data_IF_280670117334
#
_entry.id   IF_280670117334
#
_cell.length_a   1.000
_cell.length_b   1.000
_cell.length_c   1.000
_cell.angle_alpha   90.00
_cell.angle_beta   90.00
_cell.angle_gamma   90.00
#
_symmetry.space_group_name_H-M   'P 1'
#
loop_
_entity.id
_entity.type
_entity.pdbx_description
1 polymer ?
#
# COMPACT_ATOMS: atom_id res chain seq x y z
N UNK A 1 9.33 -47.41 -11.10
CA UNK A 1 7.65 -47.01 -11.19
C UNK A 1 7.92 -45.60 -12.33
N UNK A 2 7.35 -46.01 -13.56
CA UNK A 2 7.03 -45.02 -14.43
C UNK A 2 6.66 -43.79 -14.27
N UNK A 3 7.67 -42.90 -14.30
CA UNK A 3 7.57 -41.80 -13.85
C UNK A 3 6.23 -40.96 -15.16
N UNK A 4 5.14 -40.86 -15.56
CA UNK A 4 3.91 -40.41 -16.12
C UNK A 4 4.30 -38.86 -16.31
N UNK A 5 4.79 -38.60 -17.59
CA UNK A 5 4.56 -37.53 -18.46
C UNK A 5 3.55 -36.46 -18.00
N UNK A 6 3.21 -35.57 -17.66
CA UNK A 6 1.86 -34.85 -17.70
C UNK A 6 2.31 -33.98 -19.37
N UNK A 7 1.68 -34.72 -20.07
CA UNK A 7 1.12 -34.03 -21.26
C UNK A 7 0.95 -32.52 -21.42
N UNK A 8 1.64 -31.70 -21.63
CA UNK A 8 1.27 -30.21 -21.98
C UNK A 8 0.45 -30.05 -23.00
N UNK A 9 -0.62 -30.13 -22.74
CA UNK A 9 -1.98 -30.27 -23.35
C UNK A 9 -1.91 -29.03 -23.97
N UNK A 10 -1.79 -28.40 -25.42
CA UNK A 10 -1.45 -26.89 -25.93
C UNK A 10 -3.39 -25.95 -25.64
N UNK A 11 -3.36 -25.70 -24.42
CA UNK A 11 -4.94 -25.24 -24.48
C UNK A 11 -4.35 -23.54 -24.45
N UNK A 12 -5.19 -23.51 -25.74
CA UNK A 12 -5.39 -21.68 -26.38
C UNK A 12 -6.28 -21.11 -24.81
N UNK A 13 -5.24 -20.70 -24.66
CA UNK A 13 -5.34 -19.29 -23.54
C UNK A 13 -7.00 -18.37 -23.81
N UNK A 14 -8.05 -18.79 -23.06
CA UNK A 14 -9.14 -18.55 -22.84
C UNK A 14 -9.39 -17.27 -22.59
N UNK A 15 -9.97 -16.22 -23.31
CA UNK A 15 -9.44 -14.64 -23.17
C UNK A 15 -10.77 -14.47 -22.16
N UNK A 16 -10.28 -13.49 -21.34
CA UNK A 16 -11.00 -13.10 -19.88
C UNK A 16 -12.52 -12.63 -20.16
N UNK A 17 -13.22 -12.99 -19.10
CA UNK A 17 -14.49 -12.92 -19.26
C UNK A 17 -14.55 -11.23 -18.74
N UNK A 18 -15.87 -10.71 -19.24
CA UNK A 18 -16.43 -9.21 -19.32
C UNK A 18 -17.34 -9.43 -18.49
N UNK A 19 -17.14 -9.37 -16.58
CA UNK A 19 -17.62 -9.44 -15.70
C UNK A 19 -19.21 -8.40 -15.46
N UNK A 20 -18.63 -6.94 -16.07
CA UNK A 20 -19.82 -5.93 -15.76
C UNK A 20 -18.90 -4.66 -16.66
N UNK A 21 -20.23 -3.84 -17.48
CA UNK A 21 -19.52 -2.92 -18.17
C UNK A 21 -19.37 -1.29 -17.11
N UNK A 22 -18.24 -0.89 -17.19
CA UNK A 22 -18.12 0.14 -16.58
C UNK A 22 -18.57 1.62 -16.97
N UNK A 23 -19.36 1.43 -18.21
CA UNK A 23 -19.07 3.23 -19.21
C UNK A 23 -20.39 3.50 -18.03
N UNK A 24 -21.24 3.06 -17.45
CA UNK A 24 -22.54 3.94 -16.49
C UNK A 24 -22.90 3.22 -15.25
N UNK A 25 -21.71 2.35 -14.55
CA UNK A 25 -21.89 1.96 -13.36
C UNK A 25 -21.51 2.98 -12.49
N UNK A 26 -22.20 3.02 -11.37
CA UNK A 26 -22.28 3.92 -10.38
C UNK A 26 -20.72 3.70 -9.45
N UNK A 27 -20.34 4.72 -8.64
CA UNK A 27 -18.96 4.45 -7.94
C UNK A 27 -19.01 3.39 -6.93
N UNK A 28 -20.64 3.58 -6.43
CA UNK A 28 -20.36 2.54 -5.14
C UNK A 28 -20.45 1.12 -5.57
N UNK A 29 -21.76 0.81 -6.86
CA UNK A 29 -21.84 -0.50 -7.36
C UNK A 29 -20.19 -1.01 -7.64
N UNK A 30 -19.79 -0.30 -8.18
CA UNK A 30 -18.09 -0.75 -9.31
C UNK A 30 -17.43 -0.96 -7.77
N UNK A 31 -17.53 -0.31 -6.64
CA UNK A 31 -16.31 -0.56 -5.39
C UNK A 31 -17.24 -2.14 -4.58
N UNK A 32 -18.40 -2.51 -4.91
CA UNK A 32 -18.84 -3.50 -4.71
C UNK A 32 -18.61 -5.18 -5.46
N UNK A 33 -18.71 -4.50 -7.07
CA UNK A 33 -18.28 -5.36 -7.67
C UNK A 33 -16.57 -6.26 -7.66
N UNK A 34 -15.79 -4.69 -6.47
CA UNK A 34 -14.31 -5.17 -6.25
C UNK A 34 -14.54 -5.76 -5.36
N UNK A 35 -15.31 -5.74 -4.37
CA UNK A 35 -15.10 -7.01 -3.23
C UNK A 35 -15.63 -8.02 -3.31
N UNK A 36 -16.13 -8.71 -4.68
CA UNK A 36 -16.20 -10.14 -5.37
C UNK A 36 -14.61 -10.85 -5.05
N UNK A 37 -13.62 -9.80 -5.65
CA UNK A 37 -12.03 -10.94 -6.06
C UNK A 37 -11.06 -9.68 -5.62
N UNK A 38 -9.96 -10.08 -5.80
CA UNK A 38 -8.68 -9.54 -6.04
C UNK A 38 -8.91 -8.65 -7.05
N UNK A 39 -8.57 -7.16 -6.98
CA UNK A 39 -8.51 -6.32 -8.12
C UNK A 39 -7.45 -6.40 -8.36
N UNK A 40 -6.16 -6.50 -9.92
CA UNK A 40 -4.78 -6.10 -10.26
C UNK A 40 -3.71 -4.98 -9.09
N UNK A 41 -4.81 -4.25 -8.64
CA UNK A 41 -3.85 -2.94 -7.66
C UNK A 41 -4.16 -3.43 -6.07
N UNK A 42 -4.70 -4.50 -6.12
CA UNK A 42 -4.72 -5.39 -5.07
C UNK A 42 -3.46 -6.30 -4.84
N UNK A 43 -2.93 -6.71 -5.72
CA UNK A 43 -2.20 -7.77 -5.94
C UNK A 43 -0.76 -7.54 -4.86
N UNK A 44 -0.26 -6.91 -5.05
CA UNK A 44 0.56 -6.53 -3.81
C UNK A 44 0.49 -6.60 -2.50
N UNK A 45 -0.90 -5.81 -2.27
CA UNK A 45 -1.42 -6.13 -0.95
C UNK A 45 -1.42 -7.48 -0.15
N UNK A 46 -2.02 -7.84 -1.38
CA UNK A 46 -2.74 -9.56 -1.60
C UNK A 46 -1.71 -10.09 -1.13
N UNK A 47 -0.31 -9.71 -1.35
CA UNK A 47 1.18 -10.60 -0.75
C UNK A 47 1.85 -10.25 -0.27
N UNK A 48 1.55 -9.09 0.79
CA UNK A 48 2.13 -8.50 1.73
C UNK A 48 3.64 -7.46 0.89
N UNK A 49 3.38 -7.07 -0.05
CA UNK A 49 4.27 -6.39 -0.42
C UNK A 49 3.68 -4.94 -0.82
N UNK A 50 2.88 -4.41 -0.70
CA UNK A 50 2.28 -2.81 -1.02
C UNK A 50 2.82 -2.40 0.16
N UNK A 51 3.89 -0.89 -0.38
CA UNK A 51 3.89 -0.06 0.54
C UNK A 51 3.36 0.99 1.34
N UNK A 52 2.12 0.96 1.04
CA UNK A 52 0.86 1.84 1.52
C UNK A 52 -0.16 0.85 2.46
N UNK A 53 -0.47 -0.10 1.53
CA UNK A 53 -1.59 -1.27 2.62
C UNK A 53 -1.11 -2.49 2.88
N UNK A 54 -1.47 -2.56 4.17
CA UNK A 54 -1.77 -4.47 4.31
C UNK A 54 -1.95 -5.50 4.08
N UNK A 55 -2.02 -6.60 4.07
CA UNK A 55 -3.05 -7.43 4.00
C UNK A 55 -4.48 -7.55 4.93
N UNK A 56 -3.87 -7.03 6.08
CA UNK A 56 -5.04 -6.71 7.14
C UNK A 56 -6.33 -5.75 6.62
N UNK A 57 -5.64 -4.65 6.17
CA UNK A 57 -6.30 -3.43 5.81
C UNK A 57 -7.40 -3.76 4.21
N UNK A 58 -6.74 -4.61 3.63
CA UNK A 58 -7.11 -5.33 2.39
C UNK A 58 -8.10 -6.33 2.61
N UNK A 59 -8.07 -7.24 3.56
CA UNK A 59 -9.33 -8.01 4.40
C UNK A 59 -10.65 -7.27 4.98
N UNK A 60 -9.93 -6.41 5.27
CA UNK A 60 -11.23 -5.55 6.10
C UNK A 60 -11.94 -4.72 5.13
N UNK A 61 -11.56 -4.46 3.54
CA UNK A 61 -11.95 -3.84 2.51
C UNK A 61 -12.89 -4.95 1.95
N UNK A 62 -12.28 -6.06 1.83
CA UNK A 62 -13.05 -7.47 1.01
C UNK A 62 -14.51 -7.92 1.45
N UNK A 63 -13.88 -8.02 3.04
CA UNK A 63 -15.21 -7.78 4.11
C UNK A 63 -16.06 -7.26 4.59
N UNK A 64 -15.71 -6.05 4.16
CA UNK A 64 -16.59 -4.61 4.48
C UNK A 64 -16.55 -4.30 5.41
N UNK A 65 -15.29 -4.44 6.24
CA UNK A 65 -15.13 -3.62 7.63
C UNK A 65 -14.44 -2.67 7.48
N UNK A 66 -13.93 -1.93 6.78
CA UNK A 66 -13.41 -0.99 6.24
C UNK A 66 -14.39 0.74 6.67
N UNK A 67 -15.43 0.25 7.18
CA UNK A 67 -16.13 1.71 7.52
C UNK A 67 -15.80 2.80 8.20
N UNK A 68 -14.93 2.44 9.33
CA UNK A 68 -14.48 2.77 10.25
C UNK A 68 -12.79 3.31 10.18
N UNK A 69 -12.24 2.65 8.93
CA UNK A 69 -11.28 3.20 7.92
C UNK A 69 -10.99 5.09 7.83
N UNK A 70 -10.19 5.84 7.74
CA UNK A 70 -9.65 6.85 6.89
C UNK A 70 -10.14 6.48 5.83
N UNK A 71 -11.32 6.99 5.02
CA UNK A 71 -11.87 7.00 3.60
C UNK A 71 -10.85 8.34 3.21
N UNK A 72 -10.18 7.89 1.73
CA UNK A 72 -10.15 8.92 0.27
C UNK A 72 -11.54 10.03 0.37
N UNK A 73 -11.38 11.14 0.71
CA UNK A 73 -12.74 11.97 0.36
C UNK A 73 -12.87 11.78 -1.39
N UNK A 74 -13.52 11.16 -1.92
CA UNK A 74 -13.76 11.40 -3.58
C UNK A 74 -13.74 12.87 -3.86
N UNK A 75 -13.73 13.73 -2.93
CA UNK A 75 -13.65 15.17 -3.45
C UNK A 75 -12.57 15.79 -3.34
N UNK A 76 -11.32 14.86 -2.63
CA UNK A 76 -10.40 15.67 -2.44
C UNK A 76 -9.27 15.46 -3.84
N UNK A 77 -9.20 17.15 -4.81
CA UNK A 77 -8.89 17.49 -5.40
C UNK A 77 -7.15 17.54 -5.59
N UNK A 78 -6.43 17.23 -3.92
CA UNK A 78 -5.82 17.03 -4.11
C UNK A 78 -4.44 15.95 -3.56
N UNK A 79 -5.39 14.85 -3.65
CA UNK A 79 -5.24 13.52 -3.70
C UNK A 79 -4.37 12.61 -4.62
N UNK A 80 -3.60 12.03 -4.31
CA UNK A 80 -2.85 11.59 -6.05
C UNK A 80 -3.59 10.36 -6.74
N UNK A 81 -4.75 9.80 -5.86
CA UNK A 81 -6.16 9.09 -6.74
C UNK A 81 -6.76 10.41 -7.95
N UNK A 82 -6.98 11.60 -7.39
CA UNK A 82 -7.89 12.61 -8.06
C UNK A 82 -6.75 12.67 -9.58
N UNK A 83 -5.47 12.49 -9.27
CA UNK A 83 -4.63 13.24 -10.52
C UNK A 83 -4.15 11.99 -11.41
N UNK A 84 -4.05 10.96 -10.74
CA UNK A 84 -4.25 10.04 -11.82
C UNK A 84 -4.94 9.97 -12.84
N UNK A 85 -6.09 9.47 -12.03
CA UNK A 85 -7.90 9.61 -12.97
C UNK A 85 -7.72 11.14 -14.38
N UNK A 86 -7.07 12.50 -13.64
CA UNK A 86 -6.99 13.43 -14.45
C UNK A 86 -6.44 12.90 -15.18
N UNK A 87 -5.12 12.48 -15.01
CA UNK A 87 -4.13 13.00 -15.96
C UNK A 87 -3.79 11.25 -16.98
N UNK A 88 -4.62 10.27 -16.87
CA UNK A 88 -4.64 9.22 -16.93
C UNK A 88 -5.01 9.20 -18.87
N UNK A 89 -6.32 9.89 -19.42
CA UNK A 89 -5.87 10.38 -20.58
C UNK A 89 -4.76 10.86 -21.09
N UNK A 90 -4.26 12.07 -20.64
CA UNK A 90 -3.02 12.72 -21.41
C UNK A 90 -2.12 11.55 -21.37
N UNK A 91 -1.57 10.38 -20.49
CA UNK A 91 -0.42 10.02 -19.99
C UNK A 91 -0.74 9.09 -21.29
N UNK A 92 -2.25 8.33 -21.52
CA UNK A 92 -1.80 7.69 -22.96
C UNK A 92 -2.55 8.06 -24.19
N UNK A 93 -2.29 9.13 -24.33
CA UNK A 93 -2.32 9.86 -25.63
C UNK A 93 -1.00 10.31 -26.03
N UNK A 94 0.07 10.86 -24.93
CA UNK A 94 1.58 10.98 -24.88
C UNK A 94 2.53 9.29 -25.62
N UNK A 95 1.59 8.23 -24.42
CA UNK A 95 2.34 7.00 -25.10
C UNK A 95 2.50 6.61 -26.84
N UNK A 96 0.79 7.30 -26.79
CA UNK A 96 0.43 6.96 -28.52
C UNK A 96 1.39 7.50 -29.69
N UNK A 97 1.52 8.90 -29.03
CA UNK A 97 2.56 9.89 -29.64
C UNK A 97 3.98 9.58 -29.75
N UNK A 98 4.31 8.83 -28.74
CA UNK A 98 5.92 8.18 -28.85
C UNK A 98 5.92 6.66 -29.51
N UNK A 99 5.35 5.89 -29.20
CA UNK A 99 5.10 4.18 -29.33
C UNK A 99 4.18 4.12 -30.89
N UNK A 100 3.82 5.20 -31.48
CA UNK A 100 2.89 4.96 -32.46
C UNK A 100 1.69 4.31 -32.64
N UNK A 101 1.43 3.63 -30.97
CA UNK A 101 0.66 2.52 -30.83
C UNK A 101 -0.76 2.83 -30.80
N UNK A 102 -1.59 2.32 -31.18
CA UNK A 102 -3.22 2.99 -30.88
C UNK A 102 -3.78 2.39 -29.72
N UNK A 103 -4.68 3.15 -28.92
CA UNK A 103 -4.63 2.51 -27.66
C UNK A 103 -6.11 2.76 -27.69
N UNK A 104 -7.62 2.12 -26.73
CA UNK A 104 -8.23 2.54 -26.54
C UNK A 104 -9.26 1.72 -25.20
N UNK A 105 -10.18 2.18 -24.75
CA UNK A 105 -10.66 2.21 -23.46
C UNK A 105 -11.62 0.69 -23.55
N UNK A 106 -11.32 -0.05 -22.36
CA UNK A 106 -12.21 -1.46 -22.26
C UNK A 106 -13.54 -0.86 -22.09
N UNK A 107 -13.16 -0.38 -20.77
CA UNK A 107 -15.07 0.13 -19.98
C UNK A 107 -15.45 -1.02 -18.72
N UNK A 108 -14.62 -2.25 -18.85
CA UNK A 108 -15.23 -3.72 -18.02
C UNK A 108 -14.43 -3.68 -16.77
N UNK A 109 -14.86 -4.71 -15.58
CA UNK A 109 -14.40 -5.43 -15.17
C UNK A 109 -13.88 -6.63 -15.40
N UNK A 110 -12.51 -7.16 -15.97
CA UNK A 110 -12.11 -8.69 -16.69
C UNK A 110 -12.16 -9.50 -15.58
N UNK A 111 -12.90 -10.86 -15.90
CA UNK A 111 -12.22 -11.94 -14.41
C UNK A 111 -11.54 -12.80 -15.27
N UNK A 112 -10.65 -13.51 -14.46
CA UNK A 112 -9.86 -14.74 -15.06
C UNK A 112 -10.83 -15.90 -15.81
N UNK A 113 -10.46 -16.41 -16.64
CA UNK A 113 -11.65 -17.28 -17.54
C UNK A 113 -12.04 -18.37 -16.63
N UNK A 114 -10.67 -18.91 -15.83
CA UNK A 114 -10.73 -20.44 -15.12
C UNK A 114 -11.84 -20.00 -13.81
N UNK A 115 -12.86 -20.99 -14.05
CA UNK A 115 -14.09 -21.18 -13.12
C UNK A 115 -13.01 -21.47 -11.31
N UNK A 116 -11.92 -22.07 -11.08
CA UNK A 116 -11.10 -22.18 -9.74
C UNK A 116 -10.32 -20.80 -9.46
N UNK A 117 -10.61 -19.46 -10.74
CA UNK A 117 -9.37 -18.31 -10.46
C UNK A 117 -11.36 -17.05 -10.67
N UNK A 118 -12.08 -17.43 -10.14
CA UNK A 118 -13.19 -16.50 -10.72
C UNK A 118 -12.77 -15.41 -9.79
N UNK A 119 -12.36 -15.48 -8.76
CA UNK A 119 -11.58 -14.63 -7.76
C UNK A 119 -10.91 -13.27 -8.43
N UNK A 120 -9.97 -13.89 -8.90
CA UNK A 120 -9.32 -12.71 -10.01
C UNK A 120 -9.82 -11.81 -10.74
N UNK A 121 -9.71 -10.41 -10.30
CA UNK A 121 -10.30 -9.09 -11.18
C UNK A 121 -9.42 -8.67 -11.69
N UNK A 122 -9.46 -8.18 -13.08
CA UNK A 122 -8.54 -6.96 -13.72
C UNK A 122 -9.78 -5.66 -14.23
N UNK A 123 -9.04 -4.53 -13.55
CA UNK A 123 -9.21 -3.20 -14.49
C UNK A 123 -8.29 -3.12 -15.39
N UNK A 124 -7.90 -2.65 -16.51
CA UNK A 124 -6.86 -2.17 -17.33
C UNK A 124 -7.42 -1.19 -17.92
N UNK A 125 -6.36 -0.08 -17.47
CA UNK A 125 -6.72 1.27 -18.10
C UNK A 125 -7.36 1.78 -20.03
N UNK A 126 -6.05 0.60 -20.42
CA UNK A 126 -6.23 0.56 -21.61
C UNK A 126 -5.69 -0.71 -22.57
N UNK A 127 -6.12 -0.85 -23.72
CA UNK A 127 -5.81 -2.23 -24.52
C UNK A 127 -5.08 -1.65 -25.48
N UNK A 128 -3.82 -2.04 -25.70
CA UNK A 128 -3.02 -1.51 -26.89
C UNK A 128 -3.24 -2.52 -28.22
N UNK A 129 -3.76 -1.70 -29.26
CA UNK A 129 -4.39 -2.42 -30.76
C UNK A 129 -3.48 -2.41 -31.88
N UNK A 130 -3.16 -3.38 -32.65
CA UNK A 130 -2.35 -3.68 -33.57
C UNK A 130 -0.65 -3.55 -33.55
N UNK A 131 -0.39 -3.74 -32.08
CA UNK A 131 1.15 -4.37 -31.68
C UNK A 131 0.85 -5.60 -31.25
N UNK A 132 1.62 -6.61 -32.28
CA UNK A 132 1.64 -8.00 -31.72
C UNK A 132 2.19 -8.02 -30.19
N UNK A 133 3.58 -7.57 -29.91
CA UNK A 133 4.32 -7.85 -28.63
C UNK A 133 3.69 -6.72 -27.30
N UNK A 134 3.03 -6.14 -27.39
CA UNK A 134 2.04 -5.51 -26.17
C UNK A 134 0.78 -5.30 -26.64
N UNK A 135 0.15 -5.38 -25.47
CA UNK A 135 -1.63 -5.64 -25.21
C UNK A 135 -2.30 -4.84 -24.17
N UNK A 136 -1.23 -4.20 -23.07
CA UNK A 136 -1.98 -3.76 -22.30
C UNK A 136 -1.16 -2.73 -22.07
N UNK A 137 -2.08 -1.47 -21.86
CA UNK A 137 -1.36 -0.28 -21.17
C UNK A 137 -1.73 0.05 -19.72
N UNK A 138 -0.68 0.66 -18.76
CA UNK A 138 -1.03 0.92 -17.27
C UNK A 138 -0.66 2.21 -17.38
N UNK A 139 -1.61 2.89 -16.80
CA UNK A 139 -0.88 4.44 -16.68
C UNK A 139 -0.58 5.07 -15.41
N UNK A 140 0.58 5.44 -15.23
CA UNK A 140 0.43 6.22 -13.39
C UNK A 140 0.88 7.41 -13.70
N UNK A 141 0.76 7.95 -12.25
CA UNK A 141 1.13 8.91 -12.09
C UNK A 141 1.98 9.27 -10.84
N UNK A 142 3.68 9.90 -10.77
CA UNK A 142 3.86 10.02 -9.52
C UNK A 142 4.45 11.32 -9.21
N UNK A 143 4.28 12.05 -8.17
CA UNK A 143 4.40 13.26 -7.91
C UNK A 143 5.97 13.32 -7.55
N UNK A 144 6.59 14.03 -7.20
CA UNK A 144 8.23 14.57 -6.89
C UNK A 144 8.94 13.50 -6.12
N UNK A 145 8.05 13.46 -4.66
CA UNK A 145 8.61 12.29 -3.82
C UNK A 145 8.23 10.59 -3.92
N UNK A 146 7.26 10.74 -4.84
CA UNK A 146 6.91 9.45 -5.77
C UNK A 146 8.15 9.24 -6.67
N UNK A 147 8.70 9.91 -7.26
CA UNK A 147 9.74 9.71 -8.60
C UNK A 147 10.83 9.20 -8.02
N UNK A 148 10.98 8.89 -6.87
CA UNK A 148 12.10 8.19 -5.81
C UNK A 148 11.94 6.77 -6.27
N UNK A 149 11.13 6.11 -6.34
CA UNK A 149 10.65 4.92 -6.23
C UNK A 149 11.17 4.48 -8.10
N UNK A 150 11.11 5.05 -8.97
CA UNK A 150 11.13 4.28 -10.26
C UNK A 150 12.65 4.50 -10.49
N UNK A 151 13.63 5.20 -9.68
CA UNK A 151 15.24 5.39 -10.13
C UNK A 151 15.51 3.86 -10.89
N UNK A 152 15.12 2.89 -10.20
CA UNK A 152 15.55 1.32 -10.46
C UNK A 152 14.58 0.96 -11.58
N UNK A 153 13.86 1.73 -12.27
CA UNK A 153 12.47 1.17 -12.70
C UNK A 153 11.24 0.98 -12.45
N UNK A 154 10.92 0.23 -12.75
CA UNK A 154 9.35 -0.06 -12.67
C UNK A 154 9.10 -0.33 -10.82
N UNK A 155 8.42 0.15 -9.81
CA UNK A 155 8.22 -0.09 -8.59
C UNK A 155 7.60 -1.99 -8.45
N UNK A 156 8.05 -2.59 -7.64
CA UNK A 156 7.64 -4.23 -6.93
C UNK A 156 5.87 -4.13 -7.12
N UNK A 157 5.69 -3.24 -6.39
CA UNK A 157 4.26 -3.23 -6.19
C UNK A 157 3.50 -2.81 -7.33
N UNK A 158 3.69 -2.15 -8.89
CA UNK A 158 3.42 -1.98 -9.90
C UNK A 158 3.33 -3.04 -10.63
N UNK A 159 5.02 -3.75 -10.99
CA UNK A 159 4.85 -5.22 -11.65
C UNK A 159 4.15 -6.01 -11.31
N UNK A 160 3.97 -7.21 -9.90
CA UNK A 160 2.57 -7.06 -9.21
C UNK A 160 1.67 -6.82 -9.57
N UNK A 161 0.90 -5.80 -9.50
CA UNK A 161 -0.26 -5.58 -10.67
C UNK A 161 -0.43 -5.65 -12.24
N UNK A 162 1.31 -5.26 -12.81
CA UNK A 162 1.05 -5.97 -13.73
C UNK A 162 0.83 -7.42 -14.46
N UNK A 163 1.14 -7.89 -13.46
CA UNK A 163 1.66 -9.58 -13.98
C UNK A 163 0.40 -10.07 -13.46
N UNK A 164 -0.77 -9.55 -12.76
CA UNK A 164 -1.76 -9.93 -12.14
C UNK A 164 -2.82 -9.39 -13.49
N UNK A 165 -2.58 -8.39 -14.13
CA UNK A 165 -3.43 -8.24 -15.64
C UNK A 165 -3.43 -9.28 -16.60
N UNK A 166 -1.89 -9.35 -16.34
CA UNK A 166 -1.37 -10.45 -17.58
C UNK A 166 -2.20 -11.72 -17.34
N UNK A 167 -2.28 -12.57 -16.01
CA UNK A 167 -2.86 -13.52 -15.70
C UNK A 167 -3.74 -13.29 -15.54
N UNK A 168 -4.55 -12.70 -15.36
CA UNK A 168 -6.06 -12.48 -15.91
C UNK A 168 -6.69 -12.21 -17.21
N UNK A 169 -5.61 -11.53 -17.98
CA UNK A 169 -5.82 -11.44 -19.42
C UNK A 169 -5.37 -12.17 -19.98
N UNK A 170 -4.44 -13.41 -19.77
CA UNK A 170 -3.92 -13.80 -20.51
C UNK A 170 -2.99 -13.30 -21.72
N UNK A 171 -2.75 -12.14 -21.72
CA UNK A 171 -1.89 -11.55 -22.74
C UNK A 171 -0.46 -11.60 -22.57
N UNK A 172 0.55 -11.19 -23.25
CA UNK A 172 1.88 -11.60 -23.48
C UNK A 172 2.71 -10.95 -22.86
N UNK A 173 2.29 -9.39 -22.87
CA UNK A 173 3.28 -8.22 -22.53
C UNK A 173 2.21 -6.66 -21.96
N UNK A 174 2.77 -6.05 -20.95
CA UNK A 174 2.27 -4.86 -20.68
C UNK A 174 3.22 -3.39 -21.23
N UNK A 175 3.07 -2.07 -20.99
CA UNK A 175 3.70 -1.17 -21.12
C UNK A 175 2.97 -0.64 -19.61
N UNK A 176 3.89 -0.02 -18.96
CA UNK A 176 3.55 0.94 -17.91
C UNK A 176 3.95 2.35 -18.68
N UNK A 177 3.18 3.08 -18.83
CA UNK A 177 3.64 4.76 -18.96
C UNK A 177 3.12 5.62 -17.72
N UNK A 178 4.33 5.90 -17.19
CA UNK A 178 4.62 7.23 -15.76
C UNK A 178 4.29 8.17 -16.09
N UNK A 179 4.17 9.18 -15.93
CA UNK A 179 4.82 10.34 -15.82
C UNK A 179 5.05 10.52 -14.58
N UNK A 180 6.12 11.61 -14.49
CA UNK A 180 7.17 11.57 -13.27
C UNK A 180 6.98 13.24 -12.85
N UNK A 181 6.97 13.44 -11.92
CA UNK A 181 6.98 15.07 -11.24
C UNK A 181 6.20 16.00 -12.08
N UNK A 182 5.67 15.53 -12.90
CA UNK A 182 4.51 16.07 -13.96
C UNK A 182 5.15 16.72 -15.05
N UNK A 183 6.39 16.11 -15.83
CA UNK A 183 7.11 16.78 -16.46
C UNK A 183 7.76 15.51 -17.30
N UNK A 184 8.35 14.27 -16.82
CA UNK A 184 9.27 13.01 -17.45
C UNK A 184 8.43 12.26 -17.45
N UNK A 185 7.50 11.67 -18.63
CA UNK A 185 7.39 10.98 -18.90
C UNK A 185 8.41 9.47 -19.68
N UNK A 186 8.32 7.96 -18.99
CA UNK A 186 8.79 7.25 -19.27
C UNK A 186 7.75 5.89 -19.51
N UNK A 187 8.42 4.87 -20.49
CA UNK A 187 7.83 3.86 -20.54
C UNK A 187 8.35 2.67 -20.26
N UNK A 188 8.03 2.15 -19.84
CA UNK A 188 8.42 0.49 -19.41
C UNK A 188 7.91 -0.75 -19.88
N UNK A 189 8.20 -1.43 -20.29
CA UNK A 189 7.65 -2.96 -20.90
C UNK A 189 7.66 -4.31 -20.13
N UNK A 190 6.71 -4.84 -19.74
CA UNK A 190 7.26 -5.63 -18.76
C UNK A 190 6.15 -7.53 -19.41
N UNK A 191 6.98 -7.63 -19.70
CA UNK A 191 6.63 -9.01 -20.47
C UNK A 191 6.10 -10.28 -19.17
N UNK A 192 5.45 -11.06 -19.83
CA UNK A 192 4.40 -11.97 -19.25
C UNK A 192 5.64 -13.13 -18.67
N UNK A 193 5.53 -12.92 -16.95
CA UNK A 193 6.52 -14.03 -16.37
C UNK A 193 5.82 -15.46 -15.79
N UNK A 194 5.44 -16.65 -16.72
CA UNK A 194 4.55 -17.65 -16.17
C UNK A 194 5.06 -18.27 -14.73
N UNK A 195 6.18 -18.13 -14.50
CA UNK A 195 6.46 -18.63 -12.84
C UNK A 195 6.24 -17.74 -11.71
N UNK A 196 6.66 -15.89 -12.09
CA UNK A 196 5.86 -15.22 -11.20
C UNK A 196 4.63 -15.23 -11.32
N UNK A 197 3.83 -15.00 -12.06
CA UNK A 197 2.74 -15.49 -11.92
C UNK A 197 1.55 -16.56 -11.37
N UNK A 198 2.65 -17.79 -11.39
CA UNK A 198 2.25 -18.74 -10.62
C UNK A 198 2.23 -18.57 -9.07
N UNK A 199 3.39 -18.05 -9.30
CA UNK A 199 3.55 -17.73 -7.49
C UNK A 199 2.79 -16.67 -7.07
N UNK A 200 2.36 -15.94 -8.24
CA UNK A 200 1.40 -14.66 -7.40
C UNK A 200 -0.09 -15.16 -6.80
N UNK A 201 -0.45 -15.78 -8.07
CA UNK A 201 -1.76 -16.70 -8.05
C UNK A 201 -1.77 -17.65 -6.64
N UNK A 202 -0.59 -18.26 -6.04
CA UNK A 202 -0.56 -19.00 -5.22
C UNK A 202 -0.50 -18.31 -4.04
N UNK A 203 0.16 -17.17 -3.68
CA UNK A 203 0.34 -16.29 -2.65
C UNK A 203 -1.64 -15.19 -2.61
N UNK A 204 -1.94 -14.90 -3.81
CA UNK A 204 -3.52 -14.38 -3.70
C UNK A 204 -4.16 -15.18 -3.56
N UNK A 205 -4.52 -16.16 -3.95
CA UNK A 205 -5.31 -17.62 -3.37
C UNK A 205 -5.15 -18.16 -1.66
N UNK A 206 -3.75 -17.56 -1.24
CA UNK A 206 -3.69 -17.72 0.31
C UNK A 206 -4.64 -16.66 1.08
N UNK A 207 -4.41 -15.35 0.17
CA UNK A 207 -4.76 -14.31 0.83
C UNK A 207 -6.63 -14.37 0.70
N UNK A 208 -6.81 -14.97 -0.70
CA UNK A 208 -8.28 -14.96 -0.87
C UNK A 208 -9.07 -16.07 -0.04
N UNK A 209 -8.21 -16.66 0.88
CA UNK A 209 -9.13 -17.97 1.61
C UNK A 209 -9.28 -17.25 2.70
N UNK A 210 -8.35 -16.46 3.20
CA UNK A 210 -8.75 -15.38 4.60
C UNK A 210 -10.18 -14.67 4.62
N UNK A 211 -10.16 -13.62 3.21
CA UNK A 211 -11.35 -13.65 3.06
C UNK A 211 -13.46 -14.08 3.06
N UNK A 212 -12.67 -15.54 2.38
CA UNK A 212 -13.66 -16.55 1.92
C UNK A 212 -13.98 -17.41 3.62
N UNK A 213 -12.82 -17.59 4.76
CA UNK A 213 -13.15 -18.15 5.74
C UNK A 213 -13.68 -16.96 7.19
N UNK A 214 -13.84 -15.42 5.94
CA UNK A 214 -13.18 -14.47 7.59
C UNK A 214 -12.90 -14.50 8.64
N UNK A 215 -11.39 -15.07 7.91
CA UNK A 215 -10.00 -15.52 8.88
C UNK A 215 -9.45 -14.13 8.89
N UNK A 216 -8.95 -13.28 9.84
CA UNK A 216 -8.16 -12.17 9.50
C UNK A 216 -6.70 -12.51 9.28
N UNK A 217 -5.91 -11.94 8.24
CA UNK A 217 -4.35 -12.19 8.03
C UNK A 217 -3.49 -12.01 8.99
N UNK A 218 -2.27 -11.87 9.43
CA UNK A 218 -1.64 -11.77 10.63
C UNK A 218 -0.98 -10.06 10.31
N UNK A 219 -1.35 -9.64 11.26
CA UNK A 219 -0.93 -8.21 11.34
C UNK A 219 1.06 -8.32 10.94
N UNK A 220 1.33 -7.42 9.94
CA UNK A 220 3.00 -7.59 9.67
C UNK A 220 3.75 -5.89 10.44
N UNK A 221 3.39 -4.80 11.46
CA UNK A 221 3.97 -4.13 11.81
C UNK A 221 3.68 -2.90 11.11
N UNK A 222 3.12 -2.90 9.85
CA UNK A 222 3.09 -1.62 9.12
C UNK A 222 2.24 -0.24 9.66
N UNK A 223 2.25 0.77 9.42
CA UNK A 223 1.47 1.79 10.20
C UNK A 223 -0.04 1.41 9.34
N UNK A 224 -0.52 1.09 8.33
CA UNK A 224 -1.60 0.13 7.73
C UNK A 224 -1.99 -0.45 8.73
N UNK A 225 -1.53 -2.02 9.12
CA UNK A 225 -1.71 -2.61 9.92
C UNK A 225 -2.20 -2.17 11.52
N UNK A 226 -1.32 -1.39 12.02
CA UNK A 226 -1.85 -0.22 13.01
C UNK A 226 -3.40 0.11 13.09
N UNK A 227 -3.62 0.63 11.78
CA UNK A 227 -4.47 1.38 11.63
C UNK A 227 -5.11 0.39 11.54
N UNK A 228 -5.56 -0.31 10.80
CA UNK A 228 -6.85 -1.27 10.25
C UNK A 228 -6.74 -2.09 11.79
N UNK A 229 -6.05 -2.06 12.85
CA UNK A 229 -6.13 -2.55 14.07
C UNK A 229 -7.02 -2.13 14.88
N UNK A 230 -6.98 -0.70 15.14
CA UNK A 230 -7.56 0.32 15.89
C UNK A 230 -8.66 0.47 15.42
N UNK A 231 -9.11 0.34 13.90
CA UNK A 231 -10.60 0.50 13.00
C UNK A 231 -11.35 -0.58 13.73
N UNK A 232 -10.62 -1.99 13.78
CA UNK A 232 -11.71 -3.36 14.11
C UNK A 232 -11.98 -3.39 15.43
N UNK A 233 -10.90 -2.88 16.45
CA UNK A 233 -10.73 -2.74 18.14
C UNK A 233 -11.27 -1.42 18.27
N UNK A 234 -12.08 -0.50 18.44
CA UNK A 234 -12.15 0.66 18.60
C UNK A 234 -12.18 1.08 19.67
N UNK A 235 -13.05 0.11 20.58
CA UNK A 235 -13.67 0.19 22.23
C UNK A 235 -12.60 -0.99 22.70
N UNK A 236 -12.98 -0.92 24.40
CA UNK A 236 -12.44 -2.39 25.16
C UNK A 236 -13.70 -2.45 26.19
N UNK A 237 -14.05 -3.92 25.95
CA UNK A 237 -15.28 -3.82 26.58
C UNK A 237 -14.51 -4.97 28.42
N UNK A 238 -13.55 -4.24 28.78
CA UNK A 238 -13.34 -4.94 30.12
C UNK A 238 -12.58 -6.31 30.43
N UNK A 239 -12.87 -6.94 29.32
CA UNK A 239 -12.61 -8.53 29.46
C UNK A 239 -11.52 -8.68 29.36
N UNK A 240 -10.98 -9.64 30.58
CA UNK A 240 -9.62 -10.14 30.55
C UNK A 240 -9.25 -11.46 29.88
N UNK A 241 -8.59 -11.40 28.89
CA UNK A 241 -8.16 -12.66 28.33
C UNK A 241 -6.67 -13.38 29.01
N UNK A 242 -6.45 -14.74 29.46
CA UNK A 242 -5.64 -15.50 29.91
C UNK A 242 -5.10 -15.83 28.46
N UNK A 243 -3.92 -15.85 28.13
CA UNK A 243 -2.85 -16.24 27.32
C UNK A 243 -1.55 -17.28 28.15
N UNK A 244 -1.67 -16.91 29.12
CA UNK A 244 -0.55 -17.74 29.78
C UNK A 244 0.02 -18.85 28.91
N UNK A 245 -1.07 -19.76 28.87
CA UNK A 245 -1.12 -21.39 28.39
C UNK A 245 -1.37 -21.26 26.75
N UNK A 246 -0.46 -19.84 26.06
CA UNK A 246 -0.78 -20.42 24.69
C UNK A 246 0.46 -19.65 24.26
N UNK A 247 1.36 -20.37 23.65
CA UNK A 247 2.60 -20.71 24.13
C UNK A 247 3.17 -19.61 22.55
N UNK A 248 2.67 -19.51 21.14
CA UNK A 248 3.06 -18.78 20.19
C UNK A 248 2.61 -16.89 20.74
N UNK A 249 1.66 -16.95 21.83
CA UNK A 249 0.97 -15.24 22.05
C UNK A 249 1.94 -15.30 23.53
N UNK A 250 2.69 -16.15 24.15
CA UNK A 250 3.84 -15.68 25.42
C UNK A 250 5.30 -15.92 24.65
N UNK A 251 5.58 -16.26 23.82
CA UNK A 251 6.82 -16.16 23.41
C UNK A 251 6.40 -15.00 22.53
N UNK A 252 5.82 -14.33 21.75
CA UNK A 252 5.53 -13.14 21.41
C UNK A 252 5.55 -11.68 22.34
N UNK A 253 5.13 -12.27 23.43
CA UNK A 253 4.82 -11.32 24.52
C UNK A 253 6.73 -11.27 25.13
N UNK A 254 7.15 -12.57 25.66
CA UNK A 254 8.44 -12.58 26.06
C UNK A 254 9.44 -11.52 25.32
N UNK A 255 9.38 -12.04 23.54
CA UNK A 255 9.95 -11.16 22.64
C UNK A 255 10.39 -9.41 22.65
N UNK A 256 9.21 -9.33 23.05
CA UNK A 256 8.32 -8.17 22.68
C UNK A 256 9.28 -7.40 24.34
N UNK A 257 9.36 -7.56 25.14
CA UNK A 257 9.68 -7.35 26.45
C UNK A 257 11.18 -7.37 25.97
N UNK A 258 11.64 -8.20 25.65
CA UNK A 258 13.38 -8.40 25.32
C UNK A 258 13.49 -6.88 24.83
N UNK A 259 12.60 -6.73 23.06
CA UNK A 259 13.37 -6.34 22.03
C UNK A 259 13.05 -4.46 22.97
N UNK A 260 11.92 -4.22 23.54
CA UNK A 260 11.37 -2.55 24.49
C UNK A 260 12.84 -2.74 25.10
N UNK A 261 13.27 -3.15 26.05
CA UNK A 261 14.67 -3.56 26.87
C UNK A 261 15.73 -3.32 25.93
N UNK A 262 15.95 -3.64 24.63
CA UNK A 262 17.11 -3.38 23.78
C UNK A 262 17.14 -1.79 23.05
N UNK A 263 15.99 -1.30 22.86
CA UNK A 263 15.76 -0.25 22.41
C UNK A 263 15.84 0.53 23.50
N UNK A 264 15.31 0.85 24.43
CA UNK A 264 15.77 1.76 26.11
C UNK A 264 17.71 1.71 26.16
N UNK A 265 17.89 0.19 26.01
CA UNK A 265 19.25 0.13 26.23
C UNK A 265 20.49 0.94 24.83
N UNK A 266 19.85 1.05 24.08
CA UNK A 266 20.30 1.58 22.61
C UNK A 266 20.36 3.02 22.80
N UNK A 267 18.87 3.75 23.35
CA UNK A 267 18.63 4.72 23.59
C UNK A 267 19.36 5.75 24.52
N UNK A 268 19.61 4.63 25.27
CA UNK A 268 20.39 4.86 26.76
C UNK A 268 21.97 5.83 26.22
N UNK A 269 22.26 4.58 25.28
CA UNK A 269 23.84 4.80 25.14
C UNK A 269 24.05 5.61 23.90
N UNK A 270 22.86 6.13 22.97
CA UNK A 270 22.81 7.30 22.31
C UNK A 270 23.09 8.31 22.71
N UNK A 271 22.67 8.76 23.75
CA UNK A 271 22.36 10.01 24.93
C UNK A 271 23.54 10.06 25.67
N UNK A 272 24.18 8.83 26.20
CA UNK A 272 25.43 9.37 26.55
C UNK A 272 26.68 9.34 25.94
N UNK A 273 26.34 8.75 24.46
CA UNK A 273 27.70 9.16 23.77
C UNK A 273 27.79 10.11 22.93
N UNK A 274 26.11 10.76 22.81
CA UNK A 274 25.82 12.61 22.81
C UNK A 274 26.43 13.27 23.47
N UNK A 275 26.15 12.99 24.61
CA UNK A 275 26.57 13.78 25.82
C UNK A 275 28.16 14.31 26.40
N UNK A 276 28.75 12.68 26.13
CA UNK A 276 30.29 12.93 25.87
C UNK A 276 30.73 13.54 24.32
N UNK A 277 29.97 13.28 23.04
CA UNK A 277 30.22 14.37 22.35
C UNK A 277 30.63 15.84 22.40
N UNK A 278 29.15 16.47 23.46
CA UNK A 278 28.87 17.86 23.39
C UNK A 278 29.65 18.40 24.76
N UNK A 279 29.96 17.83 25.66
CA UNK A 279 31.22 18.17 26.59
C UNK A 279 32.45 18.23 26.07
N UNK A 280 32.75 17.78 24.87
CA UNK A 280 34.45 17.92 24.21
C UNK A 280 33.80 19.00 23.71
N UNK A 281 32.80 19.46 22.88
CA UNK A 281 32.39 20.36 21.91
C UNK A 281 32.10 21.64 23.20
N UNK A 282 32.16 21.34 24.27
CA UNK A 282 31.21 23.04 24.87
C UNK A 282 30.97 24.10 24.47
N UNK A 283 31.64 24.95 24.04
CA UNK A 283 31.20 26.10 23.53
C UNK A 283 30.93 26.02 21.70
N UNK A 284 31.78 25.06 21.16
CA UNK A 284 31.97 25.29 19.75
C UNK A 284 30.57 25.02 19.01
N UNK A 285 30.66 25.42 17.92
CA UNK A 285 29.20 24.80 17.41
C UNK A 285 29.22 24.03 16.48
N UNK A 286 30.28 22.99 16.49
CA UNK A 286 30.52 22.48 15.08
C UNK A 286 32.19 21.54 15.34
N UNK A 287 32.26 20.56 15.60
CA UNK A 287 33.16 19.58 15.79
C UNK A 287 33.62 18.34 13.95
N UNK A 288 34.93 18.51 14.23
CA UNK A 288 35.40 17.44 12.61
C UNK A 288 35.91 16.22 13.10
N UNK A 289 35.31 15.18 12.41
CA UNK A 289 35.99 14.06 12.71
C UNK A 289 36.58 13.63 11.34
N UNK A 290 36.86 12.00 11.32
CA UNK A 290 37.49 11.66 9.43
C UNK A 290 36.55 11.03 9.23
N UNK A 291 35.22 10.96 9.37
CA UNK A 291 34.46 10.63 8.66
C UNK A 291 32.69 11.20 8.12
N UNK A 292 33.12 12.74 9.10
CA UNK A 292 31.66 13.94 9.06
C UNK A 292 32.30 14.44 10.06
N UNK A 293 31.15 15.39 10.27
CA UNK A 293 30.64 16.19 11.32
C UNK A 293 29.81 16.41 12.60
N UNK A 294 29.71 16.87 13.65
CA UNK A 294 28.68 16.76 14.32
C UNK A 294 28.13 18.62 14.88
N UNK A 295 27.32 19.19 14.54
CA UNK A 295 27.22 20.45 14.94
C UNK A 295 26.18 20.70 15.60
N UNK A 296 26.28 21.60 17.00
CA UNK A 296 25.45 21.67 18.39
C UNK A 296 25.51 23.32 18.38
N UNK A 297 24.03 23.38 18.02
CA UNK A 297 23.75 25.34 18.56
C UNK A 297 22.86 25.22 19.01
N UNK A 298 22.81 26.63 19.52
CA UNK A 298 21.95 27.62 20.10
C UNK A 298 20.75 28.14 19.42
N UNK A 299 19.47 27.36 19.14
CA UNK A 299 18.69 28.10 18.78
C UNK A 299 18.30 29.14 18.67
N UNK A 300 17.41 30.06 17.59
CA UNK A 300 17.00 31.49 18.30
C UNK A 300 15.95 30.95 19.08
N UNK A 301 15.70 31.81 20.48
CA UNK A 301 15.02 32.55 21.09
C UNK A 301 13.49 32.43 20.29
N UNK A 302 12.58 31.99 20.86
CA UNK A 302 11.03 31.66 20.09
C UNK A 302 10.43 32.29 21.25
N UNK A 303 9.04 33.01 21.25
CA UNK A 303 7.97 33.44 21.65
C UNK A 303 6.47 32.58 21.01
N UNK A 304 6.45 31.38 22.47
CA UNK A 304 5.41 30.42 22.33
C UNK A 304 4.20 31.99 23.22
N UNK A 305 2.93 31.10 22.48
CA UNK A 305 1.41 31.22 23.29
C UNK A 305 1.71 30.54 24.51
N UNK A 306 1.50 31.08 26.09
CA UNK A 306 1.53 30.28 26.87
C UNK A 306 -0.22 29.60 27.07
N UNK A 307 -0.65 28.58 26.80
CA UNK A 307 -1.71 28.10 26.65
C UNK A 307 -2.59 27.63 27.97
N UNK A 308 -1.88 27.64 28.64
CA UNK A 308 -2.17 27.08 30.41
C UNK A 308 -2.39 28.64 30.73
N UNK A 309 -1.66 29.85 30.90
CA UNK A 309 -2.06 30.91 31.63
C UNK A 309 -3.27 31.37 30.85
N UNK A 310 -3.09 31.53 29.00
CA UNK A 310 -4.13 32.16 28.49
C UNK A 310 -5.70 31.15 28.94
N UNK A 311 -5.57 30.42 28.94
CA UNK A 311 -6.93 29.50 29.21
C UNK A 311 -6.95 29.97 30.93
N UNK A 312 -6.20 29.70 32.14
CA UNK A 312 -6.63 29.87 33.27
C UNK A 312 -7.46 31.54 32.83
N UNK A 313 -6.53 32.79 32.19
CA UNK A 313 -7.21 34.35 32.18
C UNK A 313 -8.35 34.03 31.59
N UNK A 314 -8.99 33.14 30.21
CA UNK A 314 -9.75 32.94 29.89
C UNK A 314 -10.36 32.14 29.35
N UNK A 315 -11.31 31.44 30.61
CA UNK A 315 -11.30 29.98 29.70
C UNK A 315 -12.38 30.02 29.30
N UNK A 316 -13.18 31.13 28.60
CA UNK A 316 -13.91 31.06 27.54
C UNK A 316 -13.84 30.50 26.35
N UNK A 317 -12.52 30.79 26.11
CA UNK A 317 -11.93 30.52 24.72
C UNK A 317 -12.05 29.00 24.49
N UNK A 318 -11.57 27.75 25.68
CA UNK A 318 -11.97 26.59 25.68
C UNK A 318 -13.35 25.98 25.17
N UNK A 319 -14.32 26.87 25.39
CA UNK A 319 -16.07 26.42 25.29
C UNK A 319 -16.25 27.31 23.72
N UNK A 320 -15.51 27.79 23.37
CA UNK A 320 -15.60 28.77 21.91
C UNK A 320 -15.13 28.16 21.12
N UNK A 321 -14.20 27.40 21.44
CA UNK A 321 -13.07 27.14 20.26
C UNK A 321 -12.51 24.72 20.57
N UNK A 322 -13.52 24.55 21.17
CA UNK A 322 -13.12 23.09 21.70
C UNK A 322 -12.71 22.76 20.50
N UNK A 323 -11.63 21.82 20.49
CA UNK A 323 -11.12 21.25 20.02
C UNK A 323 -11.33 19.31 20.37
N UNK A 324 -12.31 18.76 19.94
CA UNK A 324 -12.59 17.10 20.33
C UNK A 324 -11.40 16.44 19.79
N UNK A 325 -10.76 16.07 20.52
CA UNK A 325 -9.26 14.55 20.36
C UNK A 325 -9.88 13.06 21.05
N UNK A 326 -10.42 12.24 20.04
CA UNK A 326 -11.43 10.84 20.66
C UNK A 326 -9.65 10.88 20.53
N UNK A 327 -10.25 9.78 21.79
CA UNK A 327 -9.81 8.57 22.43
C UNK A 327 -8.97 7.55 21.80
N UNK A 328 -8.22 6.68 21.88
CA UNK A 328 -7.49 5.65 21.12
C UNK A 328 -7.54 4.59 21.65
N UNK A 329 -7.67 3.63 21.91
CA UNK A 329 -6.86 1.98 22.68
C UNK A 329 -5.27 2.27 22.57
N UNK A 330 -5.20 1.95 24.25
CA UNK A 330 -3.64 1.96 24.61
C UNK A 330 -3.27 0.89 24.81
N UNK A 331 -1.77 0.73 24.06
CA UNK A 331 -0.99 -0.54 23.87
C UNK A 331 -0.12 -0.54 25.48
N UNK A 332 -0.28 -0.91 26.66
CA UNK A 332 0.98 -1.04 27.44
C UNK A 332 1.47 -1.92 28.06
N UNK A 333 2.29 -2.42 28.14
CA UNK A 333 3.12 -3.60 28.52
C UNK A 333 3.49 -3.22 29.79
N UNK A 334 3.18 -4.75 30.89
CA UNK A 334 3.97 -4.64 32.47
C UNK A 334 4.60 -5.51 32.54
#
# INVERSE_FOLDING_TARGET
MKATSLNRSNSKTRPALRLVSTKELPREDWLQIRKQGIGSSDAAAAVGLNPYKSQLELWMEKTGRDAGMPKADPQDEESPMYWGNVLEPIVAWHYSKRTKNRVRRINAVLQHPDPELSWMLANIDREVIGADDVQILECKTAGINGARLWKEGVPEYVQLQVMHQLAVTGKQAADVAVLLGGQTLEIHRIERDEQMIARLIELERKFWHYVETDTPPPADGTASAESALRSLYPEDNGQVVDFSQHAGLSAAFIELKAVRQSIADKEKREAELKQVLQQAMGDASRAEFSSGYVSWRKAKDSIGLDVAQLLKDKPYLQAKYPLLKPGARRFLVG
#
